data_IF_482293336606
#
_entry.id   IF_482293336606
#
_cell.length_a   1.000
_cell.length_b   1.000
_cell.length_c   1.000
_cell.angle_alpha   90.00
_cell.angle_beta   90.00
_cell.angle_gamma   90.00
#
_symmetry.space_group_name_H-M   'P 1'
#
loop_
_entity.id
_entity.type
_entity.pdbx_description
1 polymer ?
#
# COMPACT_ATOMS: atom_id res chain seq x y z
N UNK A 1 10.47 -10.11 0.52
CA UNK A 1 11.34 -9.18 0.40
C UNK A 1 12.53 -10.06 0.95
N UNK A 2 13.16 -11.01 1.74
CA UNK A 2 14.36 -11.86 2.11
C UNK A 2 14.40 -12.66 0.56
N UNK A 3 13.87 -13.47 0.19
CA UNK A 3 14.27 -14.30 -0.90
C UNK A 3 14.22 -13.65 -2.60
N UNK A 4 13.92 -12.25 -2.44
CA UNK A 4 13.90 -11.98 -3.65
C UNK A 4 14.95 -10.61 -3.40
N UNK A 5 15.42 -10.77 -4.93
CA UNK A 5 16.90 -9.12 -5.18
C UNK A 5 16.04 -8.37 -5.49
N UNK A 6 14.85 -7.96 -5.75
CA UNK A 6 14.73 -6.54 -5.92
C UNK A 6 15.19 -5.35 -4.96
N UNK A 7 15.34 -4.41 -5.13
CA UNK A 7 15.58 -3.04 -4.18
C UNK A 7 13.95 -2.32 -3.92
N UNK A 8 13.03 -2.86 -5.01
CA UNK A 8 11.50 -2.07 -4.61
C UNK A 8 10.69 -3.74 -4.87
N UNK A 9 9.56 -3.30 -3.77
CA UNK A 9 8.36 -4.31 -4.10
C UNK A 9 7.41 -3.34 -3.75
N UNK A 10 6.19 -3.72 -4.36
CA UNK A 10 4.79 -3.41 -4.30
C UNK A 10 4.14 -3.95 -3.33
N UNK A 11 3.11 -3.72 -2.57
CA UNK A 11 2.05 -4.24 -2.01
C UNK A 11 0.57 -3.99 -1.92
N UNK A 12 -0.02 -5.17 -2.39
CA UNK A 12 -1.75 -4.47 -2.27
C UNK A 12 -2.23 -5.81 -1.87
N UNK A 13 -3.00 -5.46 -0.58
CA UNK A 13 -3.99 -6.67 -0.16
C UNK A 13 -4.83 -7.00 -1.39
N UNK A 14 -5.01 -8.69 -0.86
CA UNK A 14 -6.17 -9.31 -2.30
C UNK A 14 -7.25 -9.10 -2.18
N UNK A 15 -7.92 -8.31 -1.37
CA UNK A 15 -9.12 -7.46 -1.58
C UNK A 15 -9.39 -6.29 -2.03
N UNK A 16 -8.32 -5.69 -2.88
CA UNK A 16 -8.80 -4.67 -2.86
C UNK A 16 -8.63 -5.10 -4.86
N UNK A 17 -9.93 -5.60 -5.84
CA UNK A 17 -9.23 -6.23 -7.01
C UNK A 17 -9.52 -4.73 -8.09
N UNK A 18 -9.99 -3.54 -7.48
CA UNK A 18 -10.31 -2.21 -9.05
C UNK A 18 -8.70 -1.96 -9.45
N UNK A 19 -7.22 -2.23 -8.43
CA UNK A 19 -5.98 -1.42 -8.19
C UNK A 19 -5.97 -0.49 -9.65
N UNK A 20 -5.14 0.41 -9.99
CA UNK A 20 -4.96 1.24 -10.84
C UNK A 20 -3.98 0.84 -11.80
N UNK A 21 -3.61 0.54 -13.22
CA UNK A 21 -2.66 -0.16 -13.95
C UNK A 21 -1.52 0.41 -13.59
N UNK A 22 -1.80 1.78 -13.30
CA UNK A 22 -0.77 3.37 -13.39
C UNK A 22 -0.25 2.78 -12.06
N UNK A 23 -0.61 2.44 -10.79
CA UNK A 23 -0.75 2.44 -9.26
C UNK A 23 1.19 2.68 -8.89
N UNK A 24 1.94 1.67 -9.64
CA UNK A 24 3.39 1.94 -9.85
C UNK A 24 4.06 2.99 -10.08
N UNK A 25 3.54 3.75 -11.01
CA UNK A 25 3.97 4.72 -11.89
C UNK A 25 3.92 6.18 -10.97
N UNK A 26 2.61 5.86 -10.72
CA UNK A 26 2.39 6.98 -9.98
C UNK A 26 3.06 7.42 -8.56
N UNK A 27 3.60 5.68 -8.12
CA UNK A 27 3.91 5.63 -6.48
C UNK A 27 5.54 6.46 -7.19
N UNK A 28 6.23 5.94 -8.32
CA UNK A 28 7.92 6.32 -8.71
C UNK A 28 8.13 7.49 -8.64
N UNK A 29 7.00 8.21 -9.37
CA UNK A 29 6.97 9.77 -9.60
C UNK A 29 6.33 10.52 -8.27
N UNK A 30 5.74 10.11 -7.15
CA UNK A 30 5.44 11.05 -5.95
C UNK A 30 6.31 10.60 -4.89
N UNK A 31 7.24 9.67 -4.87
CA UNK A 31 7.68 9.05 -3.96
C UNK A 31 8.98 10.03 -3.53
N UNK A 32 9.73 11.05 -4.55
CA UNK A 32 10.63 11.77 -4.46
C UNK A 32 12.03 10.47 -3.31
N UNK A 33 12.44 11.15 -2.35
CA UNK A 33 13.70 10.19 -1.92
C UNK A 33 13.06 9.45 -0.83
N UNK A 34 11.65 9.65 -0.32
CA UNK A 34 11.18 8.47 0.21
C UNK A 34 11.10 7.07 0.10
N UNK A 35 11.87 6.16 1.48
CA UNK A 35 11.46 4.84 1.46
C UNK A 35 11.17 4.01 1.23
N UNK A 36 9.24 4.61 1.72
CA UNK A 36 8.17 4.11 1.46
C UNK A 36 7.01 4.94 1.63
N UNK A 37 6.21 4.77 0.61
CA UNK A 37 5.00 5.73 -0.30
C UNK A 37 3.92 4.10 -0.24
N UNK A 38 2.39 5.03 0.09
CA UNK A 38 1.42 3.97 0.44
C UNK A 38 0.18 5.22 -0.44
N UNK A 39 -0.48 4.73 -1.21
CA UNK A 39 -2.02 4.91 -1.41
C UNK A 39 -2.82 5.81 -0.11
N UNK A 40 -3.41 7.14 -0.50
CA UNK A 40 -4.30 8.02 0.11
C UNK A 40 -5.36 8.22 -1.01
N UNK A 41 -7.00 7.82 -0.52
CA UNK A 41 -8.09 7.90 -1.42
C UNK A 41 -8.13 9.23 -1.46
N UNK A 42 -8.35 10.05 -0.87
CA UNK A 42 -8.66 11.56 -0.59
C UNK A 42 -9.36 11.45 0.79
N UNK A 43 -9.58 10.71 1.47
CA UNK A 43 -10.63 10.25 2.48
C UNK A 43 -9.45 9.46 3.62
N UNK A 44 -8.97 8.27 2.77
CA UNK A 44 -8.27 7.68 4.59
C UNK A 44 -6.74 7.10 3.80
N UNK A 45 -5.90 6.62 4.37
CA UNK A 45 -4.52 6.20 4.56
C UNK A 45 -5.21 4.50 3.72
N UNK A 46 -4.54 4.25 3.19
CA UNK A 46 -4.33 2.66 2.57
C UNK A 46 -2.57 1.94 2.89
N UNK A 47 -2.24 1.79 3.92
CA UNK A 47 -0.91 1.36 3.99
C UNK A 47 -0.72 0.26 3.38
N UNK A 48 -1.74 -0.71 3.49
CA UNK A 48 -1.72 -2.19 2.49
C UNK A 48 -1.18 -2.01 1.26
N UNK A 49 -1.27 -0.79 0.36
CA UNK A 49 -1.34 -0.53 -1.07
C UNK A 49 0.15 0.45 -0.78
N UNK A 50 1.34 0.01 -1.12
CA UNK A 50 2.55 0.71 -0.74
C UNK A 50 3.61 0.47 -1.76
N UNK A 51 4.57 0.96 -2.08
CA UNK A 51 5.72 0.78 -2.83
C UNK A 51 6.82 1.19 -1.80
N UNK A 52 7.55 -0.45 -1.41
CA UNK A 52 8.48 0.13 -0.30
C UNK A 52 9.99 -0.31 -0.41
N UNK A 53 11.05 0.13 -0.61
CA UNK A 53 12.45 0.16 -0.80
C UNK A 53 12.53 -0.90 0.53
N UNK A 54 13.41 -2.20 -0.27
CA UNK A 54 14.37 -3.22 0.60
C UNK A 54 14.98 -2.65 2.02
N UNK A 55 15.77 -1.10 2.13
CA UNK A 55 16.50 -0.56 2.75
C UNK A 55 15.72 -0.86 4.05
N UNK A 56 14.36 -0.82 4.15
CA UNK A 56 13.72 -0.60 5.65
C UNK A 56 13.79 -1.96 6.33
N UNK A 57 14.33 -2.62 5.36
CA UNK A 57 13.82 -4.44 6.14
C UNK A 57 14.62 -4.82 7.39
N UNK A 58 15.77 -3.78 7.76
CA UNK A 58 16.03 -4.08 9.11
C UNK A 58 15.63 -3.34 10.88
N UNK A 59 14.83 -2.37 9.93
CA UNK A 59 14.10 -1.90 10.95
C UNK A 59 12.71 -2.27 11.12
N UNK A 60 12.64 -2.84 9.60
CA UNK A 60 10.75 -3.39 9.95
C UNK A 60 10.96 -4.98 11.07
N UNK A 61 12.57 -5.92 10.99
CA UNK A 61 12.80 -6.78 11.60
C UNK A 61 12.84 -6.29 13.09
N UNK A 62 13.19 -5.32 13.86
CA UNK A 62 13.45 -4.72 15.07
C UNK A 62 12.22 -4.63 14.75
N UNK A 63 11.46 -4.00 14.67
CA UNK A 63 10.03 -3.06 15.11
C UNK A 63 8.87 -4.42 15.58
N UNK A 64 8.88 -5.45 14.33
CA UNK A 64 8.37 -6.26 14.95
C UNK A 64 8.33 -7.38 16.13
N UNK A 65 10.12 -7.53 16.15
CA UNK A 65 10.77 -8.16 17.43
C UNK A 65 10.15 -7.62 18.59
N UNK A 66 10.42 -6.42 18.73
CA UNK A 66 9.64 -5.67 20.36
C UNK A 66 8.14 -5.75 19.99
N UNK A 67 7.50 -6.82 19.07
CA UNK A 67 5.99 -7.25 19.38
C UNK A 67 5.32 -5.74 18.76
N UNK A 68 5.32 -4.26 18.36
CA UNK A 68 4.76 -3.40 17.47
C UNK A 68 4.26 -4.01 16.04
N UNK A 69 3.27 -3.76 15.91
CA UNK A 69 1.87 -4.05 14.41
C UNK A 69 1.76 -3.14 13.63
N UNK A 70 1.54 -1.86 14.40
CA UNK A 70 1.25 -0.73 13.87
C UNK A 70 1.61 -0.14 12.29
N UNK A 71 0.88 -0.88 11.53
CA UNK A 71 2.30 -0.20 9.90
C UNK A 71 2.01 1.01 10.03
N UNK A 72 1.17 2.27 10.08
CA UNK A 72 1.32 3.06 9.90
C UNK A 72 1.90 4.36 11.21
N UNK A 73 2.31 3.71 11.81
CA UNK A 73 3.11 4.52 12.85
C UNK A 73 4.91 3.93 11.82
N UNK A 74 5.03 2.58 11.97
CA UNK A 74 6.26 2.54 10.91
C UNK A 74 6.57 3.06 9.92
N UNK A 75 5.52 2.99 8.97
CA UNK A 75 5.57 4.15 7.49
C UNK A 75 6.32 4.99 8.11
N UNK A 76 5.37 6.19 8.71
CA UNK A 76 6.14 7.09 9.32
C UNK A 76 7.41 7.15 9.84
N UNK A 77 7.55 6.22 10.20
CA UNK A 77 9.09 6.30 11.67
C UNK A 77 10.12 6.00 10.62
N UNK A 78 9.78 5.45 9.09
CA UNK A 78 11.15 5.69 7.94
C UNK A 78 11.01 6.75 7.51
N UNK A 79 9.98 7.52 7.55
CA UNK A 79 10.44 8.74 6.33
C UNK A 79 9.24 8.55 5.61
N UNK A 80 8.20 7.50 5.73
CA UNK A 80 7.55 7.78 4.42
C UNK A 80 5.93 8.90 4.29
N UNK A 81 5.64 8.84 3.06
CA UNK A 81 4.78 9.66 2.81
C UNK A 81 3.28 8.90 2.20
N UNK A 82 2.42 9.53 2.09
CA UNK A 82 1.10 9.60 1.36
C UNK A 82 1.38 9.82 -0.50
N UNK A 83 0.78 9.21 -1.68
CA UNK A 83 1.17 9.55 -2.70
C UNK A 83 -0.82 9.99 -2.39
N UNK A 84 -1.18 10.71 -3.41
CA UNK A 84 -2.56 10.95 -3.25
C UNK A 84 -3.14 10.09 -4.86
N UNK A 85 -4.27 9.80 -4.48
CA UNK A 85 -5.19 8.85 -5.52
C UNK A 85 -6.93 9.37 -5.86
N UNK A 86 -6.66 10.83 -4.63
CA UNK A 86 -8.61 11.25 -4.74
C UNK A 86 -8.76 11.30 -6.07
N UNK A 87 -8.60 11.73 -7.08
CA UNK A 87 -8.75 11.10 -8.70
C UNK A 87 -9.49 9.57 -8.60
N UNK A 88 -9.17 8.64 -8.47
CA UNK A 88 -9.70 7.47 -8.20
C UNK A 88 -10.14 6.38 -7.34
N UNK A 89 -10.43 6.95 -6.54
CA UNK A 89 -11.03 6.43 -4.95
C UNK A 89 -11.58 5.67 -5.11
N UNK A 90 -12.60 5.05 -6.14
CA UNK A 90 -13.19 3.80 -6.11
C UNK A 90 -12.24 2.80 -6.34
N UNK A 91 -11.14 2.76 -6.93
CA UNK A 91 -10.16 1.94 -6.89
C UNK A 91 -8.97 1.22 -5.54
N UNK A 92 -10.10 2.09 -4.82
CA UNK A 92 -9.45 1.36 -3.81
C UNK A 92 -10.62 1.07 -2.93
N UNK A 93 -11.93 0.49 -3.10
CA UNK A 93 -12.75 -0.18 -2.44
C UNK A 93 -11.99 -1.56 -2.00
N UNK A 94 -12.60 -1.84 -1.13
CA UNK A 94 -11.98 -3.27 -0.42
C UNK A 94 -13.20 -4.11 -0.19
N UNK A 95 -13.20 -4.98 -0.62
CA UNK A 95 -13.99 -6.52 -0.62
C UNK A 95 -13.97 -7.45 0.67
N UNK A 96 -14.71 -6.72 1.51
CA UNK A 96 -14.29 -7.46 2.96
C UNK A 96 -15.17 -8.74 2.97
N UNK A 97 -16.48 -8.72 2.57
CA UNK A 97 -17.31 -9.74 2.76
C UNK A 97 -18.12 -10.12 1.26
N UNK A 98 -18.98 -11.78 0.99
CA UNK A 98 -19.22 -12.10 -0.15
C UNK A 98 -20.50 -11.30 -0.51
N UNK A 99 -21.41 -10.43 0.13
CA UNK A 99 -22.66 -9.22 0.38
C UNK A 99 -21.57 -8.27 -0.82
N UNK A 100 -20.16 -7.61 -0.11
CA UNK A 100 -19.54 -6.72 -0.90
C UNK A 100 -19.34 -7.34 -2.49
N UNK A 101 -19.09 -8.75 -2.73
CA UNK A 101 -18.77 -8.55 -3.93
C UNK A 101 -20.18 -9.00 -4.48
N UNK A 102 -21.20 -9.77 -3.99
CA UNK A 102 -22.23 -10.08 -4.71
C UNK A 102 -23.12 -8.29 -5.71
N UNK A 103 -22.73 -6.87 -4.59
CA UNK A 103 -22.71 -6.11 -5.13
C UNK A 103 -22.39 -5.44 -6.37
N UNK A 104 -20.96 -5.96 -6.12
CA UNK A 104 -20.04 -5.40 -7.57
C UNK A 104 -20.34 -6.37 -8.59
N UNK A 105 -20.76 -7.54 -8.82
CA UNK A 105 -21.22 -8.04 -9.76
C UNK A 105 -22.21 -7.43 -10.37
N UNK A 106 -21.65 -6.83 -11.78
CA UNK A 106 -23.11 -6.45 -12.74
C UNK A 106 -24.27 -7.22 -12.98
N UNK A 107 -25.52 -7.58 -12.75
CA UNK A 107 -26.18 -8.69 -13.32
C UNK A 107 -26.07 -8.69 -14.78
N UNK A 108 -26.09 -10.03 -15.22
CA UNK A 108 -25.56 -10.59 -16.03
C UNK A 108 -26.98 -10.41 -17.33
#
# INVERSE_FOLDING_TARGET
>A
MQQVASPWFVFCPCDTPFIPSFLVERFIQQRGDAPVVWAHDGERDHPAVALVHRQIIPELEAYLAHGERRVMVFMRQMGGRPVNFSDVKTAFINVNTLEDLQQMQEPS
#
